data_IF_179743761340
#
_entry.id   IF_179743761340
#
_cell.length_a   1.000
_cell.length_b   1.000
_cell.length_c   1.000
_cell.angle_alpha   90.00
_cell.angle_beta   90.00
_cell.angle_gamma   90.00
#
_symmetry.space_group_name_H-M   'P 1'
#
loop_
_entity.id
_entity.type
_entity.pdbx_description
1 polymer ?
#
# COMPACT_ATOMS: atom_id res chain seq x y z
N UNK A 1 18.85 8.65 36.99
CA UNK A 1 19.44 10.36 36.74
C UNK A 1 20.44 9.82 36.17
N UNK A 2 20.45 8.96 35.58
CA UNK A 2 21.73 8.15 34.28
C UNK A 2 21.35 8.28 33.38
N UNK A 3 20.09 7.20 32.98
CA UNK A 3 19.76 7.37 31.92
C UNK A 3 19.58 8.60 30.79
N UNK A 4 18.88 9.66 31.46
CA UNK A 4 18.50 10.90 30.66
C UNK A 4 19.84 11.83 30.05
N UNK A 5 20.89 11.39 30.67
CA UNK A 5 22.41 11.99 30.00
C UNK A 5 22.65 11.01 28.93
N UNK A 6 22.54 9.57 28.88
CA UNK A 6 22.74 9.01 27.64
C UNK A 6 21.68 9.42 26.49
N UNK A 7 20.32 9.89 26.65
CA UNK A 7 19.91 10.17 26.24
C UNK A 7 19.96 11.17 25.37
N UNK A 8 20.17 12.66 26.17
CA UNK A 8 20.67 13.82 25.65
C UNK A 8 22.09 13.77 24.93
N UNK A 9 22.71 12.70 25.31
CA UNK A 9 23.96 12.76 24.04
C UNK A 9 23.76 11.97 23.26
N UNK A 10 23.16 10.73 23.08
CA UNK A 10 22.64 10.22 21.69
C UNK A 10 21.72 11.35 20.66
N UNK A 11 20.63 12.09 21.31
CA UNK A 11 20.36 12.75 20.52
C UNK A 11 20.88 14.08 19.94
N UNK A 12 22.22 14.58 20.87
CA UNK A 12 22.68 15.62 20.02
C UNK A 12 23.54 14.97 19.08
N UNK A 13 24.14 13.85 19.38
CA UNK A 13 25.05 12.82 18.58
C UNK A 13 24.44 12.50 16.87
N UNK A 14 22.92 12.39 17.15
CA UNK A 14 22.59 11.87 16.06
C UNK A 14 22.02 13.40 15.26
N UNK A 15 21.89 14.35 15.91
CA UNK A 15 21.68 15.69 15.05
C UNK A 15 22.71 16.53 14.60
N UNK A 16 23.98 16.00 14.87
CA UNK A 16 25.22 16.12 14.49
C UNK A 16 25.54 15.55 13.16
N UNK A 17 25.19 14.37 13.45
CA UNK A 17 25.65 13.71 12.18
C UNK A 17 24.69 13.94 11.18
N UNK A 18 23.70 14.60 11.37
CA UNK A 18 22.57 14.74 10.50
C UNK A 18 22.95 16.21 9.57
N UNK A 19 23.59 16.98 10.50
CA UNK A 19 24.16 18.37 9.93
C UNK A 19 25.19 18.07 9.33
N UNK A 20 25.98 17.07 9.67
CA UNK A 20 27.79 16.69 8.54
C UNK A 20 27.27 15.89 7.71
N UNK A 21 26.39 15.22 7.29
CA UNK A 21 25.39 14.42 6.30
C UNK A 21 24.58 15.50 5.61
N UNK A 22 24.64 16.79 5.58
CA UNK A 22 23.79 17.86 5.05
C UNK A 22 24.46 18.55 4.35
N UNK A 23 25.84 18.80 4.52
CA UNK A 23 26.63 19.97 4.66
C UNK A 23 27.51 19.80 3.32
N UNK A 24 27.26 19.00 2.10
CA UNK A 24 27.75 18.65 0.67
C UNK A 24 26.19 18.96 -0.13
N UNK A 25 25.13 19.87 -0.26
CA UNK A 25 24.43 20.23 -0.71
C UNK A 25 25.10 21.93 -1.38
N UNK A 26 25.57 21.76 -1.27
CA UNK A 26 26.26 23.51 -1.52
C UNK A 26 26.85 23.82 -2.67
N UNK A 27 26.23 22.38 -3.94
CA UNK A 27 27.28 22.82 -5.06
C UNK A 27 25.68 22.69 -6.16
N UNK A 28 24.84 22.90 -6.47
CA UNK A 28 23.98 23.17 -7.35
C UNK A 28 22.87 24.80 -7.18
N UNK A 29 23.66 25.88 -6.72
CA UNK A 29 23.12 26.92 -7.04
C UNK A 29 23.96 27.65 -7.91
N UNK A 30 24.28 27.24 -9.11
CA UNK A 30 24.69 27.72 -10.11
C UNK A 30 24.48 28.58 -10.84
N UNK A 31 24.73 29.86 -10.97
CA UNK A 31 23.75 30.77 -12.21
C UNK A 31 23.83 30.28 -13.57
N UNK A 32 22.81 30.23 -14.39
CA UNK A 32 22.74 30.41 -15.41
C UNK A 32 22.52 29.40 -16.58
N UNK A 33 22.74 28.51 -16.72
CA UNK A 33 22.33 27.28 -17.43
C UNK A 33 21.29 25.86 -16.99
N UNK A 34 20.33 26.17 -16.92
CA UNK A 34 19.16 25.11 -16.84
C UNK A 34 19.08 24.18 -17.67
N UNK A 35 20.13 22.72 -17.92
CA UNK A 35 19.94 21.76 -19.13
C UNK A 35 18.29 21.40 -19.09
N UNK A 36 18.06 21.20 -20.60
CA UNK A 36 16.74 20.81 -20.51
C UNK A 36 16.66 19.43 -20.20
N UNK A 37 17.40 18.46 -20.16
CA UNK A 37 17.91 17.43 -19.54
C UNK A 37 17.35 17.20 -17.69
N UNK A 38 17.97 18.38 -17.25
CA UNK A 38 17.84 18.63 -15.66
C UNK A 38 16.45 18.64 -15.57
N UNK A 39 15.58 20.03 -16.17
CA UNK A 39 14.55 20.00 -15.96
C UNK A 39 13.64 19.08 -16.47
N UNK A 40 14.08 17.76 -17.31
CA UNK A 40 12.99 17.15 -17.85
C UNK A 40 12.89 16.05 -17.29
N UNK A 41 14.10 15.31 -16.24
CA UNK A 41 14.02 15.15 -15.33
C UNK A 41 13.95 15.22 -13.57
N UNK A 42 13.85 16.58 -13.55
CA UNK A 42 12.80 16.65 -12.17
C UNK A 42 11.66 16.70 -12.48
N UNK A 43 11.27 17.17 -13.57
CA UNK A 43 9.94 17.01 -13.90
C UNK A 43 9.32 15.14 -13.87
N UNK A 44 9.97 14.66 -14.55
CA UNK A 44 9.59 13.39 -14.86
C UNK A 44 9.08 12.57 -13.35
N UNK A 45 10.36 12.88 -12.85
CA UNK A 45 10.64 11.92 -11.04
C UNK A 45 9.78 13.28 -10.45
N UNK A 46 8.95 13.72 -10.42
CA UNK A 46 8.38 15.16 -9.64
C UNK A 46 6.74 15.16 -10.81
N UNK A 47 6.26 15.20 -11.32
CA UNK A 47 5.27 14.88 -11.83
C UNK A 47 4.18 14.50 -11.13
N UNK A 48 3.21 14.60 -10.77
CA UNK A 48 1.72 14.26 -10.41
C UNK A 48 0.91 13.71 -11.11
N UNK A 49 0.77 13.92 -12.55
CA UNK A 49 -0.01 13.08 -13.57
C UNK A 49 0.85 12.35 -14.00
N UNK A 50 2.04 11.82 -13.56
CA UNK A 50 2.62 10.61 -14.23
C UNK A 50 2.59 9.70 -12.77
N UNK A 51 2.58 10.49 -11.73
CA UNK A 51 2.38 9.00 -10.55
C UNK A 51 0.98 9.36 -10.05
N UNK A 52 -0.43 9.49 -10.56
CA UNK A 52 -1.26 8.99 -10.92
C UNK A 52 -1.48 8.34 -11.88
N UNK A 53 -1.30 8.43 -13.15
CA UNK A 53 -1.17 7.40 -14.14
C UNK A 53 -0.34 5.97 -13.46
N UNK A 54 0.80 5.99 -13.06
CA UNK A 54 1.23 4.71 -12.22
C UNK A 54 0.97 4.05 -11.27
N UNK A 55 0.12 5.38 -10.32
CA UNK A 55 -0.96 4.81 -9.25
C UNK A 55 -2.06 4.01 -9.94
N UNK A 56 -2.63 4.54 -10.89
CA UNK A 56 -3.95 3.66 -11.90
C UNK A 56 -3.63 2.42 -12.39
N UNK A 57 -2.64 2.15 -13.03
CA UNK A 57 -2.00 1.08 -13.55
C UNK A 57 -1.88 -0.11 -12.21
N UNK A 58 -0.68 0.72 -11.53
CA UNK A 58 -0.80 -0.39 -10.30
C UNK A 58 -2.21 -1.16 -9.86
N UNK A 59 -3.17 -0.35 -9.55
CA UNK A 59 -4.07 -0.14 -9.02
C UNK A 59 -5.18 -1.57 -9.78
N UNK A 60 -5.08 -0.93 -11.10
CA UNK A 60 -5.30 -2.03 -12.18
C UNK A 60 -4.76 -3.15 -12.33
N UNK A 61 -3.32 -3.74 -12.06
CA UNK A 61 -2.88 -5.13 -11.99
C UNK A 61 -3.03 -5.47 -10.48
N UNK A 62 -3.48 -4.76 -9.76
CA UNK A 62 -4.06 -5.72 -8.32
C UNK A 62 -5.00 -5.99 -8.19
N UNK A 63 -6.26 -5.29 -9.32
CA UNK A 63 -7.45 -5.60 -9.33
C UNK A 63 -7.62 -7.14 -9.86
N UNK A 64 -6.82 -7.56 -11.20
CA UNK A 64 -6.73 -8.49 -11.90
C UNK A 64 -6.80 -10.06 -10.82
N UNK A 65 -5.96 -10.19 -10.43
CA UNK A 65 -6.00 -11.18 -9.18
C UNK A 65 -7.47 -11.05 -8.38
N UNK A 66 -7.56 -9.94 -8.00
CA UNK A 66 -8.94 -10.31 -6.91
C UNK A 66 -10.47 -10.50 -7.52
N UNK A 67 -10.22 -10.25 -8.90
CA UNK A 67 -11.11 -10.44 -9.80
C UNK A 67 -11.57 -12.20 -10.12
N UNK A 68 -10.11 -12.47 -10.39
CA UNK A 68 -10.13 -13.71 -10.32
C UNK A 68 -10.28 -14.50 -8.90
N UNK A 69 -10.51 -14.01 -8.08
CA UNK A 69 -10.41 -15.03 -6.35
C UNK A 69 -12.30 -14.84 -6.15
N UNK A 70 -12.97 -14.03 -7.07
CA UNK A 70 -14.24 -14.11 -6.90
C UNK A 70 -15.08 -15.79 -5.65
N UNK A 71 -15.29 -16.37 -6.79
CA UNK A 71 -15.77 -17.54 -6.74
C UNK A 71 -14.69 -18.98 -5.59
N UNK A 72 -13.51 -18.52 -5.40
CA UNK A 72 -12.24 -19.27 -4.69
C UNK A 72 -13.26 -19.85 -3.50
N UNK A 73 -12.22 -20.76 -2.99
CA UNK A 73 -12.59 -20.87 -1.15
C UNK A 73 -12.59 -20.03 -0.62
N UNK A 74 -13.23 -19.53 0.06
CA UNK A 74 -13.14 -18.30 1.40
C UNK A 74 -13.52 -19.42 2.63
N UNK A 75 -12.45 -18.43 3.52
CA UNK A 75 -12.64 -19.31 4.71
C UNK A 75 -12.39 -18.09 5.56
N UNK A 76 -13.68 -17.71 6.56
CA UNK A 76 -13.94 -16.82 7.25
C UNK A 76 -13.52 -17.07 8.66
N UNK A 77 -13.30 -17.06 9.82
CA UNK A 77 -13.79 -16.66 11.36
C UNK A 77 -14.15 -15.60 11.89
N UNK A 78 -15.43 -16.22 12.27
CA UNK A 78 -16.02 -14.62 13.57
C UNK A 78 -15.95 -14.93 15.10
N UNK A 79 -15.45 -14.23 15.86
CA UNK A 79 -15.65 -14.01 16.83
C UNK A 79 -16.22 -12.92 17.57
N UNK A 80 -17.22 -13.13 18.38
CA UNK A 80 -18.27 -12.37 19.18
C UNK A 80 -17.96 -12.06 20.20
N UNK A 81 -17.70 -10.68 20.99
CA UNK A 81 -17.44 -10.64 22.40
C UNK A 81 -18.51 -9.75 22.77
N UNK A 82 -19.63 -9.66 23.29
CA UNK A 82 -20.54 -9.43 23.73
C UNK A 82 -20.19 -9.28 25.46
N UNK A 83 -20.17 -8.08 25.98
CA UNK A 83 -20.47 -7.82 27.55
C UNK A 83 -21.18 -7.74 28.01
N UNK A 84 -22.33 -8.83 28.12
CA UNK A 84 -23.34 -8.90 29.01
C UNK A 84 -22.85 -8.55 30.25
N UNK A 85 -23.64 -8.01 31.25
CA UNK A 85 -23.80 -7.72 32.16
C UNK A 85 -24.35 -8.53 32.66
N UNK A 86 -23.79 -9.94 33.51
CA UNK A 86 -24.25 -10.86 33.54
C UNK A 86 -24.68 -11.88 32.56
N UNK A 87 -23.86 -12.77 32.19
CA UNK A 87 -24.22 -13.81 31.23
C UNK A 87 -24.69 -15.37 32.50
N UNK A 88 -26.05 -15.10 32.33
CA UNK A 88 -26.57 -16.47 32.76
C UNK A 88 -26.12 -17.78 32.84
N UNK A 89 -25.87 -18.96 33.31
CA UNK A 89 -25.37 -19.91 33.35
C UNK A 89 -25.76 -20.83 32.37
N UNK A 90 -26.69 -20.23 31.38
CA UNK A 90 -27.37 -20.93 30.30
C UNK A 90 -27.00 -20.18 29.24
N UNK A 91 -25.93 -19.18 29.04
CA UNK A 91 -25.44 -18.78 27.91
C UNK A 91 -24.05 -19.13 27.42
N UNK A 92 -24.03 -19.81 26.07
CA UNK A 92 -23.04 -20.03 25.57
C UNK A 92 -22.13 -18.90 24.62
N UNK A 93 -20.75 -18.99 24.29
CA UNK A 93 -20.25 -17.97 23.69
C UNK A 93 -20.05 -18.40 22.16
N UNK A 94 -20.63 -17.33 21.51
CA UNK A 94 -20.31 -17.85 19.97
C UNK A 94 -19.23 -17.58 19.37
N UNK A 95 -18.47 -18.73 18.79
CA UNK A 95 -17.64 -18.90 17.98
C UNK A 95 -17.90 -19.74 16.76
N UNK A 96 -17.67 -19.18 15.63
CA UNK A 96 -18.02 -19.39 14.27
C UNK A 96 -16.63 -19.46 13.39
N UNK A 97 -16.78 -20.92 12.51
CA UNK A 97 -15.32 -21.01 11.32
C UNK A 97 -16.52 -21.27 10.91
N UNK A 98 -16.87 -20.68 9.32
CA UNK A 98 -17.58 -21.01 7.94
C UNK A 98 -16.54 -21.04 6.87
N UNK A 99 -16.21 -21.69 6.23
CA UNK A 99 -15.88 -21.95 4.99
C UNK A 99 -17.34 -22.43 3.40
N UNK A 100 -16.79 -21.26 2.81
CA UNK A 100 -17.95 -21.02 1.85
C UNK A 100 -16.86 -21.79 0.14
N UNK A 101 -17.54 -22.25 -0.51
CA UNK A 101 -16.97 -22.72 -1.67
C UNK A 101 -18.20 -22.88 -2.82
N UNK A 102 -18.10 -21.94 -3.19
CA UNK A 102 -19.18 -21.82 -5.00
C UNK A 102 -18.12 -22.92 -5.69
N UNK A 103 -18.83 -24.26 -6.27
CA UNK A 103 -18.45 -24.73 -7.19
C UNK A 103 -18.64 -24.16 -8.61
N UNK A 104 -17.60 -23.92 -9.00
CA UNK A 104 -17.35 -23.40 -10.38
C UNK A 104 -17.87 -24.10 -11.41
N UNK A 105 -18.98 -24.60 -11.55
CA UNK A 105 -19.56 -25.39 -12.59
C UNK A 105 -19.50 -24.94 -14.55
N UNK A 106 -19.26 -22.97 -14.23
CA UNK A 106 -18.60 -22.32 -15.56
C UNK A 106 -17.77 -21.85 -15.34
N UNK A 107 -16.98 -21.18 -16.44
CA UNK A 107 -15.61 -20.88 -16.24
C UNK A 107 -16.02 -19.03 -15.68
N UNK A 108 -16.93 -18.51 -15.42
CA UNK A 108 -17.02 -17.45 -14.79
C UNK A 108 -16.04 -16.47 -14.15
N UNK A 109 -15.64 -17.16 -13.29
CA UNK A 109 -14.17 -16.22 -12.80
C UNK A 109 -13.17 -15.96 -13.94
N UNK A 110 -13.06 -17.33 -15.27
CA UNK A 110 -12.03 -16.96 -16.06
C UNK A 110 -12.43 -15.74 -16.95
N UNK A 111 -13.44 -15.61 -16.91
CA UNK A 111 -14.04 -13.98 -17.54
C UNK A 111 -13.92 -12.75 -17.27
N UNK A 112 -14.19 -13.10 -15.46
CA UNK A 112 -13.81 -11.70 -15.12
C UNK A 112 -12.65 -11.72 -14.80
N UNK A 113 -11.70 -12.49 -14.43
CA UNK A 113 -10.43 -12.53 -14.90
C UNK A 113 -9.65 -11.69 -16.42
N UNK A 114 -10.17 -12.40 -17.12
CA UNK A 114 -10.05 -11.69 -18.27
C UNK A 114 -10.56 -10.06 -18.92
N UNK A 115 -11.84 -10.21 -18.37
CA UNK A 115 -12.15 -8.30 -18.14
C UNK A 115 -11.71 -7.55 -17.30
N UNK A 116 -11.27 -7.58 -16.42
CA UNK A 116 -10.06 -6.89 -15.58
C UNK A 116 -8.81 -6.68 -16.02
N UNK A 117 -8.14 -8.00 -17.00
CA UNK A 117 -7.18 -7.83 -17.64
C UNK A 117 -6.97 -6.93 -18.65
N UNK A 118 -8.09 -7.00 -19.33
CA UNK A 118 -8.12 -5.99 -20.38
C UNK A 118 -8.85 -4.59 -20.24
N UNK A 119 -9.01 -4.32 -19.48
CA UNK A 119 -9.44 -2.89 -18.07
C UNK A 119 -7.82 -2.17 -17.75
N UNK A 120 -7.11 -2.91 -17.29
CA UNK A 120 -5.58 -2.86 -17.14
C UNK A 120 -5.15 -2.83 -17.96
N UNK A 121 -4.95 -3.49 -19.54
CA UNK A 121 -4.28 -3.24 -20.73
C UNK A 121 -4.67 -1.68 -21.52
N UNK A 122 -5.95 -1.91 -21.10
CA UNK A 122 -6.89 -0.11 -21.88
C UNK A 122 -5.97 0.88 -20.60
N UNK A 123 -5.96 0.89 -19.41
CA UNK A 123 -5.24 2.16 -18.16
C UNK A 123 -3.94 2.15 -18.60
N UNK A 124 -2.93 1.22 -19.52
CA UNK A 124 -1.73 1.69 -19.77
C UNK A 124 -2.11 2.00 -20.92
N UNK A 125 -2.65 1.48 -21.92
CA UNK A 125 -2.56 2.24 -23.40
C UNK A 125 -3.18 4.11 -23.21
N UNK A 126 -3.75 4.27 -21.94
CA UNK A 126 -4.16 5.34 -22.48
C UNK A 126 -2.93 6.41 -21.62
N UNK A 127 -1.49 5.52 -21.03
CA UNK A 127 -0.53 6.57 -20.39
C UNK A 127 0.52 7.09 -21.37
#
# INVERSE_FOLDING_TARGET
MKTTYSLLFNLILALTLRTALAGDNDSAVREGRLSLDEVTNVVLANNPAIKEAENRWRAAKERVPQAAAWDNLKVAGDSEFHRYINVPPNAFMDQSLTVEQLVPITGKNLVHARAAAAEALSIFEEV
#
